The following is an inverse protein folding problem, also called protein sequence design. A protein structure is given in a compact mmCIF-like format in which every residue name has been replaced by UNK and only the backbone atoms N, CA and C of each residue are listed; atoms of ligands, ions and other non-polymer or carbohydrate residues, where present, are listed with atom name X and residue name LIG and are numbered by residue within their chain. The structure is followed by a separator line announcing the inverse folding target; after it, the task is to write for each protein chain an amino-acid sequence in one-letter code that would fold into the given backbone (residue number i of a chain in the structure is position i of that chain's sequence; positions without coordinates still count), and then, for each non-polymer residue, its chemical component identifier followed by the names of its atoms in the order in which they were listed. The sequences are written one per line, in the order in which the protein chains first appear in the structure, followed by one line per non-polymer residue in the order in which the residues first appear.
data_IF_561691844471
#
_entry.id   IF_561691844471
#
_cell.length_a   1.000
_cell.length_b   1.000
_cell.length_c   1.000
_cell.angle_alpha   90.00
_cell.angle_beta   90.00
_cell.angle_gamma   90.00
#
_symmetry.space_group_name_H-M   'P 1'
#
loop_
_entity.id
_entity.type
_entity.pdbx_description
1 polymer ?
#
# COMPACT_ATOMS: atom_id res chain seq x y z
N UNK A 1 24.03 35.73 -13.54
CA UNK A 1 25.48 35.37 -12.23
C UNK A 1 24.76 34.35 -12.13
N UNK A 2 25.08 32.82 -12.28
CA UNK A 2 24.42 31.89 -10.95
C UNK A 2 25.10 31.36 -10.00
N UNK A 3 24.58 31.95 -8.94
CA UNK A 3 24.67 31.94 -7.75
C UNK A 3 25.02 30.41 -7.32
N UNK A 4 26.32 30.22 -6.99
CA UNK A 4 26.35 29.03 -6.71
C UNK A 4 26.24 28.33 -5.55
N UNK A 5 24.78 27.96 -5.40
CA UNK A 5 24.21 27.58 -4.08
C UNK A 5 25.77 26.14 -3.81
N UNK A 6 25.73 26.69 -2.14
CA UNK A 6 26.77 26.02 -1.63
C UNK A 6 26.35 24.65 -1.63
N UNK A 7 27.49 23.63 -1.30
CA UNK A 7 27.04 22.13 -1.44
C UNK A 7 26.69 21.66 -0.50
N UNK A 8 26.66 22.22 0.66
CA UNK A 8 25.86 22.08 1.84
C UNK A 8 24.17 22.52 1.56
N UNK A 9 23.77 22.94 1.34
CA UNK A 9 22.36 23.53 0.79
C UNK A 9 22.11 22.71 0.04
N UNK A 10 22.42 22.13 -0.72
CA UNK A 10 21.92 21.38 -2.00
C UNK A 10 22.25 19.69 -1.46
N UNK A 11 23.39 19.40 -0.43
CA UNK A 11 23.03 18.08 0.45
C UNK A 11 21.71 18.27 1.18
N UNK A 12 21.45 19.13 1.94
CA UNK A 12 20.69 18.97 3.04
C UNK A 12 19.03 19.17 1.93
N UNK A 13 18.91 19.90 1.10
CA UNK A 13 17.48 19.78 0.48
C UNK A 13 17.58 17.81 -0.54
N UNK A 14 18.73 17.57 -1.10
CA UNK A 14 18.68 16.07 -1.48
C UNK A 14 18.07 15.05 -0.42
N UNK A 15 18.86 15.78 1.14
CA UNK A 15 18.50 14.76 2.08
C UNK A 15 16.87 14.47 2.65
N UNK A 16 16.16 15.73 2.00
CA UNK A 16 14.83 16.22 2.63
C UNK A 16 14.05 15.60 1.59
N UNK A 17 14.12 15.64 0.39
CA UNK A 17 13.91 14.77 -0.64
C UNK A 17 13.35 13.41 -0.36
N UNK A 18 14.74 12.98 -0.08
CA UNK A 18 15.03 11.51 0.17
C UNK A 18 14.24 10.77 1.52
N UNK A 19 14.11 11.83 2.43
CA UNK A 19 13.57 11.25 3.26
C UNK A 19 12.00 11.53 3.18
N UNK A 20 11.35 12.23 2.28
CA UNK A 20 10.33 12.55 2.28
C UNK A 20 9.57 11.69 0.68
N UNK A 21 10.57 10.73 0.26
CA UNK A 21 10.33 10.25 -1.24
C UNK A 21 9.16 9.56 -1.30
N UNK A 22 8.13 9.11 -0.49
CA UNK A 22 7.30 8.35 -0.22
C UNK A 22 5.80 9.86 -0.66
N UNK A 23 5.94 10.25 -0.05
CA UNK A 23 5.07 11.83 -0.15
C UNK A 23 5.23 12.89 -1.03
N UNK A 24 6.21 12.46 -2.17
CA UNK A 24 6.69 13.21 -3.35
C UNK A 24 5.52 12.81 -4.62
N UNK A 25 5.15 14.14 -5.24
CA UNK A 25 4.24 14.41 -6.60
C UNK A 25 4.53 12.73 -7.29
N UNK A 26 3.48 12.02 -7.54
CA UNK A 26 3.08 10.27 -8.58
C UNK A 26 3.81 9.31 -7.58
N UNK A 27 4.39 9.28 -6.21
CA UNK A 27 4.64 8.50 -5.42
C UNK A 27 4.04 7.17 -5.23
N UNK A 28 2.34 7.63 -4.83
CA UNK A 28 1.35 6.38 -5.03
C UNK A 28 1.44 5.82 -6.24
N UNK A 29 1.55 6.34 -7.66
CA UNK A 29 1.00 5.76 -8.53
C UNK A 29 2.88 4.56 -8.90
N UNK A 30 3.91 5.56 -9.01
CA UNK A 30 4.66 4.76 -9.05
C UNK A 30 5.05 3.29 -7.93
N UNK A 31 4.53 3.30 -6.55
CA UNK A 31 4.37 2.61 -5.79
C UNK A 31 3.21 1.03 -5.91
N UNK A 32 2.57 1.65 -6.51
CA UNK A 32 0.97 1.00 -6.58
C UNK A 32 1.16 0.35 -8.18
N UNK A 33 1.18 1.44 -9.35
CA UNK A 33 0.89 1.04 -10.22
C UNK A 33 1.49 -0.27 -11.13
N UNK A 34 2.36 -0.52 -10.83
CA UNK A 34 3.26 -1.10 -11.46
C UNK A 34 2.77 -2.74 -11.40
N UNK A 35 2.80 -2.91 -9.96
CA UNK A 35 2.80 -4.00 -9.00
C UNK A 35 1.23 -4.75 -9.55
N UNK A 36 0.23 -3.49 -9.62
CA UNK A 36 -0.93 -4.08 -10.01
C UNK A 36 -1.22 -4.65 -11.70
N UNK A 37 -0.61 -3.64 -12.07
CA UNK A 37 -0.37 -4.38 -13.54
C UNK A 37 0.33 -5.94 -14.06
N UNK A 38 1.64 -5.68 -13.07
CA UNK A 38 2.23 -7.08 -13.33
C UNK A 38 1.18 -8.27 -12.30
N UNK A 39 0.56 -7.92 -11.59
CA UNK A 39 -0.54 -9.20 -11.16
C UNK A 39 -1.41 -9.05 -12.23
N UNK A 40 -1.80 -7.87 -12.79
CA UNK A 40 -3.16 -8.08 -13.89
C UNK A 40 -2.49 -8.64 -15.19
N UNK A 41 -1.54 -8.83 -15.57
CA UNK A 41 -0.51 -9.23 -16.71
C UNK A 41 -0.28 -10.86 -16.81
N UNK A 42 -0.48 -11.44 -15.22
CA UNK A 42 0.00 -12.50 -14.84
C UNK A 42 -1.27 -13.35 -14.68
N UNK A 43 -2.50 -12.84 -14.93
CA UNK A 43 -3.96 -13.09 -14.06
C UNK A 43 -4.36 -14.33 -14.51
N UNK A 44 -3.76 -15.16 -16.04
CA UNK A 44 -4.18 -16.20 -16.49
C UNK A 44 -3.45 -17.82 -16.04
N UNK A 45 -2.00 -16.91 -15.61
CA UNK A 45 -0.88 -17.50 -15.58
C UNK A 45 -0.92 -18.62 -13.98
N UNK A 46 -2.08 -18.32 -12.68
CA UNK A 46 -2.10 -18.39 -12.08
C UNK A 46 -3.54 -19.00 -11.06
N UNK A 47 -4.38 -19.50 -11.50
CA UNK A 47 -5.71 -19.27 -11.10
C UNK A 47 -5.75 -20.83 -10.73
N UNK A 48 -5.25 -21.89 -10.75
CA UNK A 48 -5.81 -23.31 -10.40
C UNK A 48 -5.41 -23.76 -8.91
N UNK A 49 -5.02 -22.87 -8.67
CA UNK A 49 -4.89 -23.53 -6.62
C UNK A 49 -4.93 -22.44 -5.73
N UNK A 50 -5.85 -21.18 -6.60
CA UNK A 50 -6.08 -20.16 -5.59
C UNK A 50 -7.25 -19.76 -4.95
N UNK A 51 -7.55 -19.86 -3.35
CA UNK A 51 -8.38 -20.09 -2.71
C UNK A 51 -8.91 -18.62 -2.69
N UNK A 52 -10.15 -18.23 -3.24
CA UNK A 52 -10.89 -16.83 -2.97
C UNK A 52 -10.53 -16.56 -1.80
N UNK A 53 -10.96 -17.05 -0.28
CA UNK A 53 -10.36 -16.69 0.53
C UNK A 53 -9.35 -16.80 1.23
N UNK A 54 -8.36 -17.17 0.94
CA UNK A 54 -6.73 -16.85 0.65
C UNK A 54 -6.52 -15.37 1.04
N UNK A 55 -5.26 -14.93 2.21
CA UNK A 55 -5.05 -13.80 2.47
C UNK A 55 -3.99 -13.87 1.18
N UNK A 56 -4.03 -12.62 0.89
CA UNK A 56 -2.92 -12.13 -0.25
C UNK A 56 -1.96 -11.50 0.71
N UNK A 57 -0.51 -11.71 1.12
CA UNK A 57 0.14 -10.65 1.74
C UNK A 57 1.06 -9.66 1.23
N UNK A 58 1.27 -8.47 1.41
CA UNK A 58 2.36 -7.32 0.79
C UNK A 58 3.13 -6.51 2.06
N UNK A 59 4.21 -6.82 1.59
CA UNK A 59 5.40 -6.83 2.62
C UNK A 59 6.05 -4.74 2.30
N UNK A 60 6.22 -4.31 3.49
CA UNK A 60 6.23 -2.75 3.54
C UNK A 60 7.13 -2.52 4.73
N UNK A 61 7.78 -1.39 4.65
CA UNK A 61 9.06 -0.51 5.52
C UNK A 61 8.28 0.51 6.29
N UNK A 62 8.55 0.52 7.36
CA UNK A 62 8.07 2.36 7.56
C UNK A 62 9.38 3.30 7.49
N UNK A 63 9.20 4.00 7.00
CA UNK A 63 10.23 5.15 6.17
C UNK A 63 10.11 6.32 7.26
N UNK A 64 11.21 7.19 6.87
CA UNK A 64 11.22 8.51 8.00
C UNK A 64 9.46 9.37 7.89
N UNK A 65 9.12 9.55 6.52
CA UNK A 65 7.84 9.70 6.46
C UNK A 65 6.96 9.22 6.45
N UNK A 66 6.75 8.07 7.48
CA UNK A 66 5.75 7.66 7.66
C UNK A 66 5.52 7.92 9.35
N UNK A 67 6.59 8.93 9.64
CA UNK A 67 6.55 8.77 11.09
C UNK A 67 5.85 10.05 12.05
N UNK A 68 5.45 10.08 13.26
CA UNK A 68 4.36 11.09 13.72
C UNK A 68 5.36 11.54 15.20
N UNK A 69 4.73 12.88 15.43
CA UNK A 69 5.72 13.47 16.72
C UNK A 69 5.92 12.35 17.83
N UNK A 70 5.19 11.61 17.54
CA UNK A 70 5.07 10.44 19.07
C UNK A 70 6.48 9.18 18.46
N UNK A 71 7.31 9.56 17.18
CA UNK A 71 8.45 8.49 16.96
C UNK A 71 7.60 7.19 16.29
N UNK A 72 6.65 6.72 16.35
CA UNK A 72 5.54 5.52 15.79
C UNK A 72 5.15 6.03 14.14
N UNK A 73 4.75 4.84 13.67
CA UNK A 73 3.98 5.17 12.56
C UNK A 73 2.74 5.81 12.79
N UNK A 74 2.51 6.76 11.92
CA UNK A 74 1.01 7.54 11.87
C UNK A 74 0.14 6.62 11.62
N UNK A 75 -1.12 6.69 12.22
CA UNK A 75 -2.03 6.45 12.39
C UNK A 75 -2.93 6.49 10.82
N UNK A 76 -2.61 7.67 9.83
CA UNK A 76 -3.41 7.88 8.18
C UNK A 76 -2.09 6.89 7.86
N UNK A 77 -1.06 7.00 8.01
CA UNK A 77 -0.28 6.12 7.24
C UNK A 77 -0.22 4.97 6.69
N UNK A 78 -1.37 4.17 7.51
CA UNK A 78 -1.43 2.93 7.21
C UNK A 78 -2.70 2.66 7.01
N UNK A 79 -3.63 4.03 6.73
CA UNK A 79 -4.72 4.05 5.37
C UNK A 79 -3.91 4.12 4.04
N UNK A 80 -3.38 4.66 3.65
CA UNK A 80 -2.49 4.84 2.28
C UNK A 80 -2.15 3.16 2.15
N UNK A 81 -0.98 2.43 3.51
CA UNK A 81 -0.74 1.34 2.95
C UNK A 81 -2.16 0.22 2.49
N UNK A 82 -3.31 0.37 3.28
CA UNK A 82 -4.08 -0.50 3.11
C UNK A 82 -4.91 -0.09 1.34
N UNK A 83 -4.35 0.99 1.42
CA UNK A 83 -4.75 1.58 -0.06
C UNK A 83 -3.97 1.03 -1.11
N UNK A 84 -3.22 0.74 -1.34
CA UNK A 84 -1.51 0.12 -2.17
C UNK A 84 -1.98 -1.71 -1.90
N UNK A 85 -2.64 -2.76 -0.81
CA UNK A 85 -2.80 -3.50 -0.44
C UNK A 85 -3.68 -4.20 -1.45
N UNK A 86 -5.54 -3.10 -0.73
CA UNK A 86 -6.26 -3.31 -1.82
C UNK A 86 -6.20 -3.89 -3.17
N UNK A 87 -5.84 -2.32 -3.80
CA UNK A 87 -5.35 -2.60 -5.45
C UNK A 87 -4.40 -4.00 -5.62
N UNK A 88 -3.76 -4.37 -4.82
CA UNK A 88 -3.12 -5.37 -4.86
C UNK A 88 -3.95 -7.22 -4.79
N UNK A 89 -4.94 -6.82 -4.06
CA UNK A 89 -5.76 -8.47 -3.46
C UNK A 89 -6.36 -8.06 -5.08
N UNK A 90 -6.92 -7.03 -5.18
CA UNK A 90 -8.09 -7.21 -6.43
C UNK A 90 -7.62 -7.24 -7.91
N UNK A 91 -6.25 -7.03 -7.88
CA UNK A 91 -5.40 -7.53 -9.02
C UNK A 91 -5.52 -9.20 -8.61
N UNK A 92 -4.96 -9.42 -7.67
CA UNK A 92 -4.86 -10.84 -7.27
C UNK A 92 -5.98 -12.08 -7.17
N UNK A 93 -6.80 -11.48 -7.21
CA UNK A 93 -8.30 -12.55 -6.63
C UNK A 93 -9.36 -12.12 -7.66
N UNK A 94 -9.06 -11.08 -8.74
CA UNK A 94 -10.24 -10.81 -9.34
C UNK A 94 -9.56 -10.38 -10.60
N UNK A 95 -8.66 -10.09 -11.31
CA UNK A 95 -8.39 -9.40 -12.41
C UNK A 95 -8.83 -10.09 -13.54
N UNK A 96 -9.14 -11.43 -13.93
CA UNK A 96 -9.68 -11.75 -15.20
C UNK A 96 -11.69 -11.18 -14.73
N UNK A 97 -12.29 -11.46 -13.92
CA UNK A 97 -13.54 -10.51 -14.09
C UNK A 97 -13.42 -8.90 -14.20
N UNK A 98 -12.39 -8.02 -13.85
CA UNK A 98 -12.66 -7.46 -13.57
C UNK A 98 -11.94 -6.29 -15.00
N UNK A 99 -11.41 -7.32 -15.79
CA UNK A 99 -10.93 -7.07 -17.29
C UNK A 99 -11.93 -7.35 -18.32
N UNK A 100 -12.78 -8.10 -18.28
CA UNK A 100 -14.12 -8.51 -18.87
C UNK A 100 -15.37 -7.59 -18.78
N UNK A 101 -15.50 -6.53 -17.17
CA UNK A 101 -16.72 -6.30 -16.71
C UNK A 101 -16.20 -4.60 -16.19
N UNK A 102 -15.06 -4.33 -16.86
CA UNK A 102 -14.89 -2.93 -16.22
C UNK A 102 -15.04 -2.24 -15.39
N UNK A 103 -15.15 -3.33 -13.90
CA UNK A 103 -15.79 -2.46 -12.45
C UNK A 103 -14.75 -1.44 -12.17
N UNK A 104 -15.22 -0.94 -11.45
CA UNK A 104 -14.89 0.48 -10.68
C UNK A 104 -14.89 -0.12 -9.19
N UNK A 105 -13.95 0.01 -8.43
CA UNK A 105 -13.99 -0.70 -7.11
C UNK A 105 -13.31 1.03 -5.83
N UNK A 106 -14.55 1.34 -5.17
CA UNK A 106 -14.21 2.37 -4.38
C UNK A 106 -14.67 2.21 -2.33
N UNK A 107 -14.06 2.54 -1.94
CA UNK A 107 -13.83 2.34 -0.82
C UNK A 107 -15.09 3.05 0.23
N UNK A 108 -16.09 2.38 0.73
CA UNK A 108 -16.89 3.32 1.46
C UNK A 108 -16.88 3.66 2.72
N UNK A 109 -15.65 2.61 3.54
CA UNK A 109 -15.82 3.02 4.90
C UNK A 109 -14.52 1.93 5.53
N UNK A 110 -13.75 2.68 6.37
CA UNK A 110 -12.81 2.00 6.89
C UNK A 110 -12.90 1.52 8.39
N UNK A 111 -12.88 0.43 8.98
CA UNK A 111 -12.78 0.09 10.74
C UNK A 111 -11.35 -0.07 10.63
N UNK A 112 -10.12 0.51 11.87
CA UNK A 112 -9.09 0.42 12.12
C UNK A 112 -9.23 0.44 13.57
N UNK A 113 -7.94 -0.70 14.03
CA UNK A 113 -8.39 -1.32 15.32
C UNK A 113 -6.40 -1.10 15.93
N UNK A 114 -6.12 0.20 16.30
CA UNK A 114 -4.60 0.11 16.78
C UNK A 114 -4.40 -0.67 17.99
N UNK A 115 -3.74 -1.92 17.93
CA UNK A 115 -3.27 -2.71 19.49
C UNK A 115 -2.23 -2.24 19.69
N UNK A 116 -1.17 -2.50 18.46
CA UNK A 116 0.33 -2.59 19.11
C UNK A 116 0.68 -1.30 18.04
N UNK A 117 1.45 -0.33 18.27
CA UNK A 117 2.34 0.26 17.56
C UNK A 117 3.52 -0.15 16.72
N UNK A 118 4.19 0.01 15.59
CA UNK A 118 4.83 -0.09 14.54
C UNK A 118 5.66 0.69 14.97
N UNK A 119 7.14 -0.47 15.18
CA UNK A 119 7.98 0.37 15.80
C UNK A 119 8.92 1.60 14.49
N UNK A 120 9.79 2.66 14.80
CA UNK A 120 10.38 3.41 13.24
C UNK A 120 11.57 1.92 12.35
N UNK A 121 11.42 2.10 11.18
CA UNK A 121 12.15 1.81 10.37
C UNK A 121 12.13 -0.16 10.30
N UNK A 122 10.98 -0.44 11.07
CA UNK A 122 10.55 -2.05 10.73
C UNK A 122 9.97 -2.31 9.69
N UNK A 123 10.33 -3.86 9.25
CA UNK A 123 9.37 -4.32 7.92
C UNK A 123 8.46 -4.89 8.83
N UNK A 124 7.12 -4.81 7.51
CA UNK A 124 5.67 -5.53 8.28
C UNK A 124 4.87 -5.67 6.75
N UNK A 125 4.25 -7.15 7.26
CA UNK A 125 3.35 -7.67 6.45
C UNK A 125 1.82 -6.92 6.94
N UNK A 126 1.39 -6.90 5.60
CA UNK A 126 -0.12 -6.70 5.72
C UNK A 126 -0.98 -7.72 4.85
N UNK A 127 -1.61 -8.54 5.54
CA UNK A 127 -2.41 -9.56 4.99
C UNK A 127 -3.85 -9.32 4.96
N UNK A 128 -4.39 -9.20 3.03
CA UNK A 128 -5.83 -8.85 2.78
C UNK A 128 -6.57 -9.96 3.01
N UNK A 129 -7.70 -10.07 3.30
CA UNK A 129 -9.06 -11.32 2.51
C UNK A 129 -10.02 -10.58 2.89
N UNK A 130 -11.07 -11.41 2.13
CA UNK A 130 -12.35 -11.13 1.93
C UNK A 130 -12.87 -11.75 3.51
N UNK A 131 -13.56 -10.57 4.31
CA UNK A 131 -14.17 -11.42 5.40
C UNK A 131 -16.21 -11.78 5.06
N UNK A 132 -16.54 -11.20 4.18
CA UNK A 132 -17.90 -11.58 3.53
C UNK A 132 -18.50 -10.53 2.98
N UNK A 133 -19.78 -10.76 2.31
CA UNK A 133 -19.93 -9.53 1.40
C UNK A 133 -21.59 -9.89 1.59
N UNK A 134 -22.16 -8.46 0.60
CA UNK A 134 -24.01 -8.74 0.68
C UNK A 134 -23.43 -8.09 -1.44
N UNK A 135 -25.24 -7.94 -1.23
CA UNK A 135 -25.29 -7.53 -3.02
C UNK A 135 -24.79 -6.53 -3.40
N UNK A 136 -23.79 -5.60 -2.45
CA UNK A 136 -23.63 -4.42 -3.87
C UNK A 136 -21.68 -4.56 -2.50
N UNK A 137 -21.52 -4.62 -1.70
CA UNK A 137 -19.88 -4.41 -0.74
C UNK A 137 -19.74 -5.72 -0.60
N UNK A 138 -18.15 -5.41 -0.70
CA UNK A 138 -17.08 -6.85 -0.05
C UNK A 138 -16.55 -5.88 0.95
N UNK A 139 -16.30 -7.01 1.65
CA UNK A 139 -15.71 -6.24 3.17
C UNK A 139 -14.81 -7.16 3.25
N UNK A 140 -13.74 -6.68 3.38
CA UNK A 140 -12.09 -7.41 3.63
C UNK A 140 -11.79 -6.66 4.88
N UNK A 141 -11.11 -7.88 5.14
CA UNK A 141 -10.25 -8.09 6.78
C UNK A 141 -8.80 -7.52 6.48
N UNK A 142 -8.24 -7.15 6.67
CA UNK A 142 -6.66 -6.60 7.05
C UNK A 142 -6.36 -7.25 8.44
N UNK A 143 -5.13 -7.91 8.28
CA UNK A 143 -3.93 -8.25 9.62
C UNK A 143 -2.65 -7.21 9.37
N UNK A 144 -2.25 -6.78 10.27
CA UNK A 144 -0.72 -5.95 9.73
C UNK A 144 -0.11 -6.61 10.75
N UNK A 145 1.03 -7.30 10.59
CA UNK A 145 2.11 -8.23 11.57
C UNK A 145 2.93 -7.37 10.97
N UNK A 146 3.95 -6.52 12.35
CA UNK A 146 5.17 -6.62 12.23
C UNK A 146 6.26 -7.87 13.19
N UNK A 147 7.36 -7.86 12.63
CA UNK A 147 8.49 -9.27 13.13
C UNK A 147 9.41 -8.41 13.74
#
# INVERSE_FOLDING_TARGET
MASNVPIIIKSFFFILILLNIKSFPLAYHIRTVPLILETFKNRNNNNEDRDLFQATESTYSVLFDDLDTNRHMNNSSYNKVLDHARGHFFAASFANYMWNHKVVIMQKSVLMIFNHEIPPFSNYSVYTRILTWDQKWLILTRRIIYR
#
